data_IF_977930019565
#
_entry.id   IF_977930019565
#
_cell.length_a   1.000
_cell.length_b   1.000
_cell.length_c   1.000
_cell.angle_alpha   90.00
_cell.angle_beta   90.00
_cell.angle_gamma   90.00
#
_symmetry.space_group_name_H-M   'P 1'
#
loop_
_entity.id
_entity.type
_entity.pdbx_description
1 polymer ?
#
# COMPACT_ATOMS: atom_id res chain seq x y z
N UNK A 1 -9.12 41.86 39.21
CA UNK A 1 -9.43 40.50 39.34
C UNK A 1 -8.47 39.78 38.39
N UNK A 2 -7.35 40.07 38.38
CA UNK A 2 -5.87 39.60 37.34
C UNK A 2 -5.73 38.10 37.26
N UNK A 3 -5.72 36.88 36.62
CA UNK A 3 -5.31 35.85 36.07
C UNK A 3 -3.90 36.19 35.52
N UNK A 4 -3.09 35.85 36.51
CA UNK A 4 -1.66 35.75 36.46
C UNK A 4 -1.34 34.57 36.47
N UNK A 5 -0.65 33.82 35.46
CA UNK A 5 0.53 33.24 34.57
C UNK A 5 0.64 31.69 35.85
N UNK A 6 0.59 30.40 35.28
CA UNK A 6 0.80 29.36 36.09
C UNK A 6 0.81 28.28 35.39
N UNK A 7 1.12 27.75 34.37
CA UNK A 7 1.34 26.34 33.78
C UNK A 7 2.66 26.26 33.63
N UNK A 8 3.62 25.98 34.33
CA UNK A 8 4.67 25.48 33.17
C UNK A 8 4.49 24.29 32.25
N UNK A 9 4.97 24.28 31.19
CA UNK A 9 4.93 23.22 30.29
C UNK A 9 6.10 21.99 30.42
N UNK A 10 5.70 20.81 31.21
CA UNK A 10 6.38 19.79 31.13
C UNK A 10 6.85 19.29 29.61
N UNK A 11 8.46 19.59 29.53
CA UNK A 11 9.07 19.20 28.33
C UNK A 11 9.62 17.71 28.69
N UNK A 12 9.31 16.60 27.69
CA UNK A 12 9.22 15.49 27.65
C UNK A 12 10.58 15.00 27.86
N UNK A 13 11.38 14.33 28.96
CA UNK A 13 12.90 14.23 28.80
C UNK A 13 13.18 12.89 27.93
N UNK A 14 13.59 13.02 26.57
CA UNK A 14 14.35 12.64 25.66
C UNK A 14 15.55 11.76 26.32
N UNK A 15 15.57 10.32 25.94
CA UNK A 15 16.67 9.76 26.32
C UNK A 15 18.10 10.33 25.44
N UNK A 16 19.22 10.45 26.10
CA UNK A 16 20.34 10.93 25.31
C UNK A 16 20.90 9.81 24.49
N UNK A 17 21.24 10.31 23.35
CA UNK A 17 21.94 9.70 21.87
C UNK A 17 22.54 9.11 21.97
N UNK A 18 22.68 7.63 22.48
CA UNK A 18 23.47 6.83 22.55
C UNK A 18 24.22 6.76 21.45
N UNK A 19 25.37 6.45 21.55
CA UNK A 19 26.65 6.43 20.87
C UNK A 19 26.38 5.34 19.96
N UNK A 20 25.85 5.60 18.11
CA UNK A 20 26.17 4.65 17.49
C UNK A 20 27.47 4.36 16.96
N UNK A 21 27.47 2.99 16.79
CA UNK A 21 28.95 3.03 16.07
C UNK A 21 28.83 2.56 14.17
N UNK A 22 29.64 2.87 13.99
CA UNK A 22 29.93 3.12 12.55
C UNK A 22 29.55 1.97 11.64
N UNK A 23 29.81 0.59 12.66
CA UNK A 23 29.69 -0.39 11.78
C UNK A 23 28.16 -1.11 12.28
N UNK A 24 26.96 -0.08 12.36
CA UNK A 24 26.09 -0.31 12.19
C UNK A 24 25.15 -0.12 10.61
N UNK A 25 25.72 0.85 10.11
CA UNK A 25 25.34 1.26 8.78
C UNK A 25 26.45 0.32 7.78
N UNK A 26 26.91 -0.94 7.69
CA UNK A 26 27.00 -1.55 6.85
C UNK A 26 26.46 -2.41 6.56
N UNK A 27 25.69 -2.28 5.21
CA UNK A 27 24.99 -3.09 4.06
C UNK A 27 25.69 -4.17 3.48
N UNK A 28 25.41 -5.26 3.73
CA UNK A 28 26.27 -6.22 3.58
C UNK A 28 26.55 -6.11 2.01
N UNK A 29 27.71 -5.93 1.23
CA UNK A 29 28.27 -5.70 -0.25
C UNK A 29 28.49 -7.09 -0.86
N UNK A 30 27.00 -7.47 -0.80
CA UNK A 30 27.10 -9.09 -2.02
C UNK A 30 27.28 -8.42 -2.91
N UNK A 31 28.05 -8.71 -3.34
CA UNK A 31 28.33 -8.22 -5.10
C UNK A 31 27.10 -9.09 -5.95
N UNK A 32 26.20 -8.50 -6.96
CA UNK A 32 25.07 -9.43 -7.43
C UNK A 32 25.78 -10.32 -8.31
N UNK A 33 25.74 -11.78 -7.56
CA UNK A 33 25.91 -12.93 -8.44
C UNK A 33 24.50 -12.81 -9.52
N UNK A 34 24.62 -13.00 -10.73
CA UNK A 34 23.53 -13.05 -11.58
C UNK A 34 22.57 -14.43 -11.43
N UNK A 35 21.42 -13.75 -10.59
CA UNK A 35 21.12 -15.14 -10.38
C UNK A 35 19.97 -15.28 -11.70
N UNK A 36 20.34 -15.90 -12.57
CA UNK A 36 19.25 -16.12 -13.61
C UNK A 36 18.18 -17.38 -13.07
N UNK A 37 17.10 -16.50 -13.16
CA UNK A 37 15.82 -16.87 -12.66
C UNK A 37 15.52 -18.17 -13.64
N UNK A 38 15.49 -19.60 -13.87
CA UNK A 38 15.22 -20.67 -14.32
C UNK A 38 13.65 -20.95 -14.01
N UNK A 39 13.04 -20.72 -14.93
CA UNK A 39 11.27 -20.55 -14.85
C UNK A 39 10.97 -21.97 -14.67
N UNK A 40 11.82 -23.21 -14.43
CA UNK A 40 11.25 -24.18 -14.22
C UNK A 40 11.64 -24.93 -12.34
N UNK A 41 12.49 -24.82 -12.07
CA UNK A 41 12.33 -24.05 -10.92
C UNK A 41 11.35 -23.58 -9.67
N UNK A 42 11.05 -22.36 -9.98
CA UNK A 42 9.72 -21.65 -9.77
C UNK A 42 8.05 -22.42 -10.26
N UNK A 43 8.16 -23.43 -11.24
CA UNK A 43 6.76 -24.09 -10.97
C UNK A 43 6.72 -25.07 -9.86
N UNK A 44 7.77 -26.01 -9.07
CA UNK A 44 8.13 -26.81 -8.40
C UNK A 44 7.66 -25.86 -7.00
N UNK A 45 7.33 -25.11 -6.49
CA UNK A 45 7.68 -24.27 -4.72
C UNK A 45 5.89 -24.13 -5.44
N UNK A 46 5.48 -23.69 -6.40
CA UNK A 46 4.13 -23.31 -6.15
C UNK A 46 3.05 -24.36 -6.28
N UNK A 47 3.86 -25.32 -6.29
CA UNK A 47 2.63 -26.79 -6.02
C UNK A 47 1.67 -26.79 -6.74
N UNK A 48 1.47 -26.47 -8.11
CA UNK A 48 0.11 -26.77 -8.77
C UNK A 48 -0.15 -28.14 -9.23
N UNK A 49 0.54 -29.40 -8.38
CA UNK A 49 0.44 -30.73 -8.80
C UNK A 49 0.17 -31.33 -7.99
N UNK A 50 -0.57 -30.95 -6.99
CA UNK A 50 -0.98 -31.52 -6.17
C UNK A 50 -2.58 -31.94 -5.83
N UNK A 51 -3.12 -32.60 -6.53
CA UNK A 51 -4.97 -32.48 -6.77
C UNK A 51 -5.34 -32.39 -4.85
N UNK A 52 -6.18 -31.52 -4.60
CA UNK A 52 -6.57 -32.02 -2.82
C UNK A 52 -7.46 -32.65 -3.02
N UNK A 53 -7.51 -33.82 -2.60
CA UNK A 53 -8.74 -34.45 -2.13
C UNK A 53 -9.32 -34.05 -1.05
N UNK A 54 -10.53 -33.51 -1.45
CA UNK A 54 -11.77 -32.97 -0.69
C UNK A 54 -12.01 -34.26 -0.04
N UNK A 55 -12.14 -34.07 1.75
CA UNK A 55 -12.61 -35.30 2.23
C UNK A 55 -14.41 -35.01 2.67
N UNK A 56 -14.73 -35.99 1.96
CA UNK A 56 -16.56 -36.15 1.45
C UNK A 56 -17.32 -36.24 3.31
N UNK A 57 -18.33 -35.52 3.02
CA UNK A 57 -19.54 -34.77 3.94
C UNK A 57 -19.63 -35.49 5.30
N UNK A 58 -19.15 -35.15 6.34
CA UNK A 58 -19.87 -35.97 7.50
C UNK A 58 -20.95 -35.34 7.97
N UNK A 59 -22.15 -36.03 7.60
CA UNK A 59 -23.49 -35.61 7.88
C UNK A 59 -22.89 -35.20 10.00
N UNK A 60 -23.41 -34.38 9.85
CA UNK A 60 -23.43 -34.15 12.07
C UNK A 60 -25.20 -34.30 11.91
N UNK A 61 -25.25 -35.12 12.65
CA UNK A 61 -26.81 -35.04 13.35
C UNK A 61 -26.57 -34.48 14.81
N UNK A 62 -27.79 -33.88 14.78
CA UNK A 62 -28.26 -32.66 15.51
C UNK A 62 -28.24 -33.45 17.07
N UNK A 63 -27.64 -33.18 18.30
CA UNK A 63 -27.49 -33.41 19.24
C UNK A 63 -27.94 -32.02 20.29
N UNK A 64 -28.36 -31.61 20.80
CA UNK A 64 -28.98 -30.78 21.76
C UNK A 64 -28.61 -30.78 23.02
N UNK A 65 -27.48 -30.38 23.68
CA UNK A 65 -26.47 -30.18 24.88
C UNK A 65 -26.75 -28.63 25.11
N UNK A 66 -27.78 -28.67 26.08
CA UNK A 66 -27.48 -26.90 26.62
C UNK A 66 -26.74 -26.74 27.40
N UNK A 67 -25.83 -25.89 27.18
CA UNK A 67 -24.97 -24.98 28.32
C UNK A 67 -25.19 -24.08 28.46
N UNK A 68 -24.88 -23.42 30.05
CA UNK A 68 -25.82 -22.32 30.82
C UNK A 68 -25.14 -21.53 30.80
N UNK A 69 -25.67 -20.48 30.54
CA UNK A 69 -25.86 -18.81 30.64
C UNK A 69 -24.70 -18.24 31.58
N UNK A 70 -23.16 -18.03 31.37
CA UNK A 70 -22.11 -17.09 31.96
C UNK A 70 -22.40 -15.50 31.83
N UNK A 71 -21.97 -14.52 32.58
CA UNK A 71 -22.42 -13.34 32.16
C UNK A 71 -21.03 -13.29 31.20
N UNK A 72 -21.88 -11.77 30.10
CA UNK A 72 -21.15 -11.48 29.19
C UNK A 72 -20.26 -10.30 29.69
N UNK A 73 -19.25 -10.57 29.53
CA UNK A 73 -18.07 -9.04 29.28
C UNK A 73 -17.72 -8.59 27.82
N UNK A 74 -18.62 -7.54 28.31
CA UNK A 74 -18.39 -6.85 26.82
C UNK A 74 -17.51 -6.20 26.83
N UNK A 75 -16.55 -6.28 26.17
CA UNK A 75 -14.92 -5.10 25.87
C UNK A 75 -14.30 -5.96 25.49
N UNK A 76 -14.30 -6.84 24.32
CA UNK A 76 -13.34 -6.96 22.88
C UNK A 76 -14.08 -6.40 21.43
N UNK A 77 -12.91 -5.68 21.06
CA UNK A 77 -13.53 -4.59 19.05
C UNK A 77 -14.03 -6.40 18.62
N UNK A 78 -14.98 -6.15 17.73
CA UNK A 78 -15.42 -7.00 17.47
C UNK A 78 -14.58 -6.85 16.00
N UNK A 79 -13.99 -7.92 15.47
CA UNK A 79 -13.00 -8.57 14.33
C UNK A 79 -13.70 -7.78 13.27
N UNK A 80 -13.26 -6.93 12.29
CA UNK A 80 -13.63 -6.09 11.17
C UNK A 80 -14.60 -7.38 10.44
N UNK A 81 -15.52 -7.10 10.52
CA UNK A 81 -16.11 -7.99 9.46
C UNK A 81 -15.83 -8.01 7.82
N UNK A 82 -15.51 -8.98 7.40
CA UNK A 82 -14.42 -9.23 6.05
C UNK A 82 -15.66 -8.69 5.29
N UNK A 83 -15.35 -7.46 4.30
CA UNK A 83 -16.03 -6.63 2.86
C UNK A 83 -15.83 -7.66 2.43
N UNK A 84 -16.82 -8.89 2.18
CA UNK A 84 -17.85 -9.56 1.88
C UNK A 84 -18.00 -8.15 -0.23
N UNK A 85 -17.04 -8.40 -0.89
CA UNK A 85 -17.42 -8.03 -2.10
C UNK A 85 -18.13 -9.31 -2.52
N UNK A 86 -19.39 -8.86 -2.76
CA UNK A 86 -19.99 -9.68 -3.26
C UNK A 86 -19.89 -9.93 -4.98
N UNK A 87 -18.79 -10.65 -5.18
CA UNK A 87 -18.06 -11.22 -6.44
C UNK A 87 -19.52 -11.96 -6.62
N UNK A 88 -21.13 -12.06 -6.56
CA UNK A 88 -22.04 -12.69 -6.69
C UNK A 88 -22.16 -12.08 -8.41
N UNK A 89 -21.83 -13.00 -9.56
CA UNK A 89 -22.63 -12.82 -10.68
C UNK A 89 -22.03 -12.23 -11.93
N UNK A 90 -21.43 -13.33 -13.12
CA UNK A 90 -20.91 -13.35 -14.06
C UNK A 90 -19.83 -12.97 -14.52
N UNK A 91 -18.96 -13.74 -14.83
CA UNK A 91 -18.03 -13.59 -16.19
C UNK A 91 -19.02 -12.87 -17.47
N UNK A 92 -19.47 -12.08 -17.33
CA UNK A 92 -20.15 -10.49 -18.13
C UNK A 92 -18.68 -9.78 -18.68
N UNK A 93 -18.28 -10.50 -20.01
CA UNK A 93 -17.23 -9.39 -20.21
C UNK A 93 -17.28 -8.12 -20.04
N UNK A 94 -16.53 -7.30 -19.64
CA UNK A 94 -16.70 -6.02 -18.97
C UNK A 94 -15.93 -4.76 -20.28
N UNK A 95 -17.18 -4.74 -20.89
CA UNK A 95 -17.33 -4.08 -22.08
C UNK A 95 -17.15 -2.30 -21.55
N UNK A 96 -15.54 -2.20 -21.00
CA UNK A 96 -15.05 -0.78 -21.28
C UNK A 96 -16.23 0.22 -22.91
N UNK A 97 -16.52 0.65 -22.68
CA UNK A 97 -16.95 2.17 -23.32
C UNK A 97 -16.19 2.73 -24.30
N UNK A 98 -15.97 2.64 -25.32
CA UNK A 98 -15.15 3.29 -26.30
C UNK A 98 -15.00 4.60 -25.80
N UNK A 99 -15.61 5.66 -25.50
CA UNK A 99 -15.43 6.58 -25.04
C UNK A 99 -15.01 7.14 -23.83
N UNK A 100 -15.32 5.58 -22.88
CA UNK A 100 -14.51 5.71 -21.84
C UNK A 100 -13.28 5.38 -21.30
N UNK A 101 -12.60 4.17 -22.98
CA UNK A 101 -11.08 4.30 -22.99
C UNK A 101 -10.18 4.82 -23.77
N UNK A 102 -10.80 6.17 -24.27
CA UNK A 102 -10.42 7.04 -25.13
C UNK A 102 -9.87 7.87 -23.96
N UNK A 103 -10.95 8.48 -23.28
CA UNK A 103 -10.99 9.69 -22.04
C UNK A 103 -9.31 8.93 -21.21
N UNK A 104 -9.61 7.32 -20.96
CA UNK A 104 -8.29 7.24 -19.78
C UNK A 104 -7.37 6.86 -20.65
N UNK A 105 -6.93 7.15 -22.28
CA UNK A 105 -6.06 7.05 -23.11
C UNK A 105 -5.63 8.62 -23.05
N UNK A 106 -6.36 9.48 -23.05
CA UNK A 106 -5.98 11.07 -22.41
C UNK A 106 -5.32 11.30 -21.93
N UNK A 107 -5.90 10.66 -20.49
CA UNK A 107 -5.23 11.10 -19.14
C UNK A 107 -4.26 10.07 -18.70
N UNK A 108 -4.18 9.22 -19.36
CA UNK A 108 -2.80 8.64 -19.76
C UNK A 108 -1.61 9.11 -20.06
N UNK A 109 -1.81 10.03 -21.33
CA UNK A 109 -0.87 10.99 -22.08
C UNK A 109 -0.67 12.04 -21.28
N UNK A 110 -1.72 12.54 -20.52
CA UNK A 110 -1.31 13.24 -19.57
C UNK A 110 -0.11 13.08 -18.74
N UNK A 111 -0.42 12.31 -17.78
CA UNK A 111 0.37 11.96 -17.17
C UNK A 111 1.80 11.13 -17.01
N UNK A 112 1.77 10.23 -18.56
CA UNK A 112 3.33 10.08 -19.35
C UNK A 112 3.84 11.69 -19.25
N UNK A 113 3.13 12.58 -19.64
CA UNK A 113 3.70 13.50 -20.12
C UNK A 113 4.36 14.70 -18.71
N UNK A 114 3.53 14.45 -17.51
CA UNK A 114 4.13 14.69 -15.95
C UNK A 114 4.81 13.89 -15.44
N UNK A 115 5.19 12.57 -15.60
CA UNK A 115 6.43 11.83 -15.23
C UNK A 115 7.69 12.29 -16.53
N UNK A 116 7.36 12.71 -17.63
CA UNK A 116 8.92 12.82 -18.08
C UNK A 116 9.49 14.65 -17.70
N UNK A 117 8.58 15.76 -17.43
CA UNK A 117 8.81 16.84 -16.29
C UNK A 117 9.41 16.37 -15.28
N UNK A 118 8.61 15.70 -14.76
CA UNK A 118 9.29 14.93 -12.90
C UNK A 118 10.68 14.87 -13.18
N UNK A 119 10.76 13.87 -14.03
CA UNK A 119 12.23 12.91 -14.43
C UNK A 119 13.32 14.12 -14.55
N UNK A 120 12.95 15.14 -15.43
CA UNK A 120 13.77 16.24 -15.77
C UNK A 120 13.64 17.15 -14.90
N UNK A 121 12.75 17.68 -13.90
CA UNK A 121 13.38 18.04 -12.75
C UNK A 121 13.98 17.31 -11.97
N UNK A 122 13.77 16.24 -11.53
CA UNK A 122 14.75 15.27 -10.99
C UNK A 122 16.23 15.37 -11.20
N UNK A 123 16.34 15.40 -12.35
CA UNK A 123 17.82 15.58 -13.11
C UNK A 123 18.11 16.58 -13.16
N UNK A 124 17.76 17.67 -13.17
CA UNK A 124 17.76 19.01 -13.21
C UNK A 124 18.42 19.21 -11.46
N UNK A 125 17.64 18.99 -10.38
CA UNK A 125 18.06 19.26 -9.06
C UNK A 125 19.43 18.11 -8.58
N UNK A 126 19.45 17.09 -9.19
CA UNK A 126 21.04 16.50 -9.32
C UNK A 126 22.31 16.85 -9.61
N UNK A 127 21.70 17.73 -10.81
CA UNK A 127 22.77 18.81 -11.29
C UNK A 127 23.30 19.95 -10.84
N UNK A 128 21.92 20.55 -10.02
CA UNK A 128 22.32 21.71 -9.19
C UNK A 128 22.80 21.86 -7.51
N UNK A 129 24.05 22.47 -7.71
CA UNK A 129 24.87 22.66 -6.31
C UNK A 129 24.30 23.72 -5.65
N UNK A 130 23.46 24.51 -6.33
CA UNK A 130 23.25 25.76 -5.18
C UNK A 130 21.84 25.91 -5.85
N UNK A 131 21.10 25.94 -4.86
CA UNK A 131 19.50 26.46 -4.58
C UNK A 131 18.64 25.18 -4.85
N UNK A 132 18.91 24.29 -3.83
CA UNK A 132 18.30 22.90 -4.21
C UNK A 132 16.78 23.08 -3.01
N UNK A 133 16.56 24.24 -1.98
CA UNK A 133 15.16 24.24 -1.60
C UNK A 133 13.94 24.74 -2.48
N UNK A 134 14.72 25.10 -3.31
CA UNK A 134 13.30 25.79 -4.09
C UNK A 134 13.22 24.80 -5.59
N UNK A 135 14.19 23.94 -5.98
CA UNK A 135 13.97 22.74 -7.08
C UNK A 135 13.51 21.28 -6.10
N UNK A 136 13.76 21.28 -4.88
CA UNK A 136 12.97 20.65 -4.71
C UNK A 136 11.71 20.98 -4.27
N UNK A 137 11.03 22.01 -3.64
CA UNK A 137 9.71 22.68 -3.56
C UNK A 137 9.27 22.61 -4.96
N UNK A 138 9.31 22.29 -5.86
CA UNK A 138 9.27 21.79 -7.32
C UNK A 138 8.69 20.92 -7.76
N UNK A 139 9.60 19.79 -7.39
CA UNK A 139 10.02 18.79 -7.63
C UNK A 139 8.58 18.21 -6.61
N UNK A 140 8.40 18.37 -5.27
CA UNK A 140 7.58 18.03 -4.33
C UNK A 140 6.34 18.52 -4.86
N UNK A 141 6.13 19.51 -5.28
CA UNK A 141 4.67 20.34 -6.30
C UNK A 141 4.02 19.22 -7.21
N UNK A 142 5.28 19.00 -8.30
CA UNK A 142 4.98 18.25 -9.30
C UNK A 142 4.72 16.34 -8.78
N UNK A 143 5.26 16.34 -8.27
CA UNK A 143 5.11 14.75 -7.46
C UNK A 143 3.73 14.35 -6.46
N UNK A 144 3.07 15.75 -5.97
CA UNK A 144 1.51 15.94 -5.58
C UNK A 144 0.83 15.83 -6.61
N UNK A 145 0.73 16.91 -7.47
CA UNK A 145 -0.18 17.04 -8.74
C UNK A 145 0.05 15.55 -9.33
N UNK A 146 1.12 14.53 -9.87
CA UNK A 146 1.48 13.48 -10.45
C UNK A 146 0.26 12.84 -9.74
N UNK A 147 0.85 12.49 -8.39
CA UNK A 147 -0.33 11.77 -7.45
C UNK A 147 -1.97 11.45 -7.27
N UNK A 148 -2.18 13.39 -7.29
CA UNK A 148 -3.46 13.90 -7.69
C UNK A 148 -3.91 13.02 -9.00
N UNK A 149 -3.33 13.42 -9.85
CA UNK A 149 -3.29 12.78 -11.41
C UNK A 149 -3.86 11.25 -11.35
N UNK A 150 -3.23 10.60 -11.12
CA UNK A 150 -3.23 9.04 -10.68
C UNK A 150 -4.25 8.77 -9.91
N UNK A 151 -4.62 9.51 -9.03
CA UNK A 151 -6.28 8.77 -7.99
C UNK A 151 -7.07 9.38 -9.15
N UNK A 152 -6.82 10.24 -9.51
CA UNK A 152 -8.36 10.95 -10.37
C UNK A 152 -8.43 9.86 -11.64
N UNK A 153 -7.45 9.45 -12.26
CA UNK A 153 -7.60 8.18 -12.97
C UNK A 153 -8.07 7.03 -12.63
N UNK A 154 -7.46 6.41 -11.56
CA UNK A 154 -8.25 5.48 -10.63
C UNK A 154 -9.47 5.65 -10.79
N UNK A 155 -10.01 6.22 -10.23
CA UNK A 155 -11.33 6.92 -9.82
C UNK A 155 -12.09 6.60 -11.02
N UNK A 156 -11.74 7.35 -12.16
CA UNK A 156 -11.83 7.17 -13.35
C UNK A 156 -12.08 5.42 -14.29
N UNK A 157 -11.52 4.69 -13.65
CA UNK A 157 -11.17 2.89 -14.01
C UNK A 157 -11.82 2.86 -13.40
N UNK A 158 -11.98 2.64 -12.43
CA UNK A 158 -12.83 1.87 -11.49
C UNK A 158 -14.20 2.23 -10.71
N UNK A 159 -14.79 3.70 -11.32
CA UNK A 159 -15.95 3.90 -10.73
C UNK A 159 -17.12 4.19 -12.05
N UNK A 160 -16.03 3.62 -13.44
CA UNK A 160 -17.08 3.41 -14.61
C UNK A 160 -17.80 2.11 -14.74
#
# INVERSE_FOLDING_TARGET
>A
MGWLFGRKKSVPKVPPAGRLDDKALRFPTSLPQERVIEPEKVKEVVGFDKPVAFPEEIKAEVESKRVRKGPSFSGLPEPMSEMRLSSSTQDEDLFVKVDVYQRILGEMETVKKSLLELSETSTNLETSEYNEEKHFGRLKKQMKSLHDDLLSMDKTVFKS
#
